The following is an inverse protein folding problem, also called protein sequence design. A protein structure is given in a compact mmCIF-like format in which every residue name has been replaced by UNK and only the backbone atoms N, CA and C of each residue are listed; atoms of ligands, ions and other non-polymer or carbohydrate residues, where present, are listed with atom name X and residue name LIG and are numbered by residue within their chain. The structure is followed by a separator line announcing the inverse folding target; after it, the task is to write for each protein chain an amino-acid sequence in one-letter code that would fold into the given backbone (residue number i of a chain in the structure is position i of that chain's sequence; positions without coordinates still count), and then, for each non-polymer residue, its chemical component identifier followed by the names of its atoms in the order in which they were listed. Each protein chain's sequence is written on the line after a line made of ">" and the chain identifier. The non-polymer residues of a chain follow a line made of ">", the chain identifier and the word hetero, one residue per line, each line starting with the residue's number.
data_IF_212534783402
#
_entry.id   IF_212534783402
#
_cell.length_a   1.000
_cell.length_b   1.000
_cell.length_c   1.000
_cell.angle_alpha   90.00
_cell.angle_beta   90.00
_cell.angle_gamma   90.00
#
_symmetry.space_group_name_H-M   'P 1'
#
loop_
_entity.id
_entity.type
_entity.pdbx_description
1 polymer ?
#
# COMPACT_ATOMS: atom_id res chain seq x y z
N UNK A 1 -55.61 -8.27 -29.62
CA UNK A 1 -54.56 -9.23 -29.64
C UNK A 1 -53.49 -8.37 -29.57
N UNK A 2 -52.26 -8.05 -28.65
CA UNK A 2 -51.32 -6.83 -28.61
C UNK A 2 -50.22 -7.78 -28.50
N UNK A 3 -48.94 -8.11 -29.37
CA UNK A 3 -47.94 -8.83 -29.42
C UNK A 3 -47.09 -7.37 -28.28
N UNK A 4 -46.14 -7.75 -27.80
CA UNK A 4 -45.44 -7.07 -27.19
C UNK A 4 -43.89 -7.67 -27.35
N UNK A 5 -42.87 -6.85 -28.30
CA UNK A 5 -41.67 -7.05 -28.84
C UNK A 5 -40.52 -7.13 -27.66
N UNK A 6 -39.94 -8.17 -27.54
CA UNK A 6 -39.11 -7.46 -26.15
C UNK A 6 -38.14 -7.22 -27.18
N UNK A 7 -37.04 -6.29 -27.63
CA UNK A 7 -36.06 -6.23 -28.05
C UNK A 7 -34.64 -6.33 -27.17
N UNK A 8 -34.42 -7.29 -26.65
CA UNK A 8 -33.06 -8.05 -25.95
C UNK A 8 -31.95 -7.07 -26.95
N UNK A 9 -31.49 -6.28 -26.59
CA UNK A 9 -30.29 -5.40 -27.06
C UNK A 9 -28.84 -6.75 -26.57
N UNK A 10 -29.05 -7.34 -27.35
CA UNK A 10 -27.23 -8.17 -27.16
C UNK A 10 -26.46 -7.45 -27.81
N UNK A 11 -25.92 -6.66 -27.01
CA UNK A 11 -24.57 -5.54 -27.12
C UNK A 11 -23.54 -6.86 -27.11
N UNK A 12 -22.60 -7.51 -28.62
CA UNK A 12 -21.42 -8.57 -28.50
C UNK A 12 -20.29 -8.08 -27.39
N UNK A 13 -20.85 -9.06 -26.63
CA UNK A 13 -19.28 -8.55 -25.67
C UNK A 13 -17.87 -9.32 -26.38
N UNK A 14 -17.79 -9.01 -27.76
CA UNK A 14 -16.65 -9.54 -28.85
C UNK A 14 -15.91 -8.55 -29.28
N UNK A 15 -16.51 -7.61 -29.29
CA UNK A 15 -15.84 -5.84 -29.25
C UNK A 15 -14.95 -5.47 -28.32
N UNK A 16 -15.14 -6.31 -27.23
CA UNK A 16 -13.74 -5.91 -25.81
C UNK A 16 -12.59 -7.10 -25.94
N UNK A 17 -12.45 -8.16 -27.00
CA UNK A 17 -11.60 -9.02 -27.07
C UNK A 17 -10.36 -8.83 -27.73
N UNK A 18 -10.69 -8.10 -28.83
CA UNK A 18 -9.44 -7.57 -29.75
C UNK A 18 -8.79 -6.51 -28.71
N UNK A 19 -9.44 -5.72 -27.87
CA UNK A 19 -8.71 -4.65 -27.30
C UNK A 19 -8.19 -4.48 -25.98
N UNK A 20 -7.36 -6.12 -25.99
CA UNK A 20 -6.84 -6.14 -24.54
C UNK A 20 -5.72 -5.56 -24.25
N UNK A 21 -4.88 -5.85 -25.85
CA UNK A 21 -3.21 -5.05 -25.83
C UNK A 21 -3.58 -3.84 -25.79
N UNK A 22 -4.88 -3.11 -26.43
CA UNK A 22 -4.96 -1.39 -26.79
C UNK A 22 -5.54 -0.92 -25.66
N UNK A 23 -6.59 -1.65 -24.93
CA UNK A 23 -6.47 -1.32 -23.49
C UNK A 23 -5.67 -0.55 -22.19
N UNK A 24 -4.84 -1.76 -22.45
CA UNK A 24 -3.36 -0.85 -21.57
C UNK A 24 -2.54 0.13 -21.96
N UNK A 25 -2.31 -0.18 -23.60
CA UNK A 25 -1.59 1.36 -23.88
C UNK A 25 -2.81 2.27 -23.91
N UNK A 26 -3.52 2.12 -24.10
CA UNK A 26 -4.95 3.17 -23.90
C UNK A 26 -4.83 3.63 -22.17
N UNK A 27 -4.49 2.77 -21.10
CA UNK A 27 -4.87 3.41 -20.14
C UNK A 27 -3.56 4.32 -19.54
N UNK A 28 -2.37 4.01 -19.71
CA UNK A 28 -0.92 4.76 -19.36
C UNK A 28 -1.02 5.63 -20.70
N UNK A 29 -1.98 5.73 -21.78
CA UNK A 29 -2.19 7.40 -22.58
C UNK A 29 -2.76 7.85 -22.02
N UNK A 30 -3.98 7.42 -21.43
CA UNK A 30 -4.96 7.97 -20.23
C UNK A 30 -4.43 8.64 -19.25
N UNK A 31 -3.16 8.20 -18.31
CA UNK A 31 -2.53 9.08 -17.16
C UNK A 31 -1.28 10.01 -18.30
N UNK A 32 -1.16 9.70 -18.60
CA UNK A 32 0.01 10.76 -20.18
C UNK A 32 -1.23 11.79 -20.16
N UNK A 33 -2.14 11.69 -20.25
CA UNK A 33 -2.90 12.69 -21.69
C UNK A 33 -3.03 14.15 -20.94
N UNK A 34 -2.66 14.23 -19.45
CA UNK A 34 -2.40 15.53 -19.08
C UNK A 34 -1.76 16.08 -19.07
N UNK A 35 -0.55 16.24 -19.86
CA UNK A 35 0.39 17.08 -19.74
C UNK A 35 1.42 15.52 -19.67
N UNK A 36 1.39 15.00 -19.69
CA UNK A 36 2.76 13.60 -19.85
C UNK A 36 3.34 13.17 -21.35
N UNK A 37 4.01 12.47 -21.22
CA UNK A 37 4.83 11.86 -22.22
C UNK A 37 5.33 10.47 -22.38
N UNK A 38 4.63 9.48 -23.46
CA UNK A 38 4.96 8.55 -23.79
C UNK A 38 6.22 8.06 -23.91
N UNK A 39 7.25 7.06 -22.98
CA UNK A 39 8.45 6.39 -23.50
C UNK A 39 8.16 5.56 -23.46
N UNK A 40 8.11 4.43 -24.54
CA UNK A 40 8.41 3.02 -24.70
C UNK A 40 6.86 2.62 -24.07
N UNK A 41 6.96 1.94 -22.84
CA UNK A 41 5.59 1.60 -22.27
C UNK A 41 5.96 1.90 -20.41
N UNK A 42 6.53 3.48 -20.62
CA UNK A 42 6.72 4.45 -19.29
C UNK A 42 5.68 5.62 -19.76
N UNK A 43 5.03 6.25 -19.04
CA UNK A 43 4.47 7.52 -18.73
C UNK A 43 5.72 8.36 -18.10
N UNK A 44 5.79 9.56 -18.36
CA UNK A 44 6.61 10.31 -17.68
C UNK A 44 5.86 12.09 -17.43
N UNK A 45 5.35 12.42 -16.16
CA UNK A 45 4.67 13.33 -16.39
C UNK A 45 5.43 14.32 -15.65
N UNK A 46 5.64 15.91 -15.93
CA UNK A 46 6.92 16.65 -14.82
C UNK A 46 5.52 17.31 -13.89
N UNK A 47 5.74 17.24 -12.92
CA UNK A 47 4.70 17.73 -11.26
C UNK A 47 5.24 19.09 -11.21
N UNK A 48 4.39 20.02 -10.82
CA UNK A 48 5.14 21.29 -11.13
C UNK A 48 5.04 21.66 -9.55
N UNK A 49 5.38 23.06 -9.10
CA UNK A 49 5.31 23.54 -7.24
C UNK A 49 4.05 23.63 -6.72
N UNK A 50 2.81 23.81 -7.40
CA UNK A 50 1.37 23.71 -6.99
C UNK A 50 1.33 22.04 -6.57
N UNK A 51 1.18 21.35 -7.45
CA UNK A 51 1.20 19.86 -7.40
C UNK A 51 2.13 19.42 -6.31
N UNK A 52 3.21 19.84 -6.26
CA UNK A 52 3.96 19.31 -5.02
C UNK A 52 3.36 19.61 -3.50
N UNK A 53 3.21 21.06 -3.68
CA UNK A 53 2.61 22.03 -2.23
C UNK A 53 1.40 21.42 -1.97
N UNK A 54 0.30 20.54 -3.14
CA UNK A 54 -0.67 20.01 -2.43
C UNK A 54 -0.27 18.56 -2.05
N UNK A 55 0.84 17.48 -2.10
CA UNK A 55 0.90 16.66 -2.17
C UNK A 55 1.89 16.41 -0.79
N UNK A 56 2.46 17.18 -1.08
CA UNK A 56 4.08 17.09 0.09
C UNK A 56 3.48 17.41 1.80
N UNK A 57 2.33 17.79 2.09
CA UNK A 57 2.08 17.78 3.52
C UNK A 57 3.30 18.30 4.48
N UNK A 58 3.38 19.87 3.56
CA UNK A 58 3.94 21.04 4.26
C UNK A 58 5.63 21.18 4.61
N UNK A 59 6.04 20.28 3.39
CA UNK A 59 7.44 20.11 3.30
C UNK A 59 7.94 21.43 2.50
N UNK A 60 8.88 21.87 2.60
CA UNK A 60 9.40 22.63 1.46
C UNK A 60 10.78 22.23 0.35
N UNK A 61 10.69 22.20 -1.04
CA UNK A 61 11.32 22.07 -1.97
C UNK A 61 12.85 21.71 -1.44
N UNK A 62 13.36 23.00 -0.56
CA UNK A 62 14.89 23.12 -0.13
C UNK A 62 15.02 22.10 0.83
N UNK A 63 13.91 21.45 2.05
CA UNK A 63 14.10 20.60 3.16
C UNK A 63 14.34 18.98 2.42
N UNK A 64 13.85 18.87 1.05
CA UNK A 64 13.68 17.91 0.60
C UNK A 64 15.13 17.58 0.12
N UNK A 65 15.49 19.07 -0.93
CA UNK A 65 16.77 18.89 -1.28
C UNK A 65 18.35 18.36 -0.33
N UNK A 66 17.87 19.14 1.16
CA UNK A 66 18.79 18.98 2.02
C UNK A 66 18.98 17.59 2.66
N UNK A 67 18.17 16.77 3.13
CA UNK A 67 17.58 15.30 3.88
C UNK A 67 17.69 14.31 2.14
N UNK A 68 18.06 14.38 0.91
CA UNK A 68 18.15 13.36 0.48
C UNK A 68 17.17 12.12 0.15
N UNK A 69 16.51 12.35 0.58
CA UNK A 69 15.13 11.17 1.23
C UNK A 69 14.31 10.43 0.03
N UNK A 70 14.99 9.59 -0.84
CA UNK A 70 14.34 9.28 -1.88
C UNK A 70 13.09 8.75 -1.81
N UNK A 71 12.52 8.09 -0.31
CA UNK A 71 11.22 6.92 -0.34
C UNK A 71 10.34 8.43 -0.24
N UNK A 72 10.77 9.48 0.30
CA UNK A 72 9.79 10.91 0.83
C UNK A 72 9.44 11.29 -0.70
N UNK A 73 10.05 11.43 -1.73
CA UNK A 73 10.02 11.92 -3.17
C UNK A 73 9.17 11.03 -3.71
N UNK A 74 9.72 9.33 -3.87
CA UNK A 74 8.56 8.29 -4.68
C UNK A 74 7.35 8.71 -4.20
N UNK A 75 7.28 8.82 -3.14
CA UNK A 75 5.34 8.78 -2.28
C UNK A 75 4.43 10.25 -2.97
N UNK A 76 5.75 10.98 -2.95
CA UNK A 76 4.63 12.08 -3.82
C UNK A 76 4.25 11.71 -5.57
N UNK A 77 4.75 10.87 -6.30
CA UNK A 77 4.57 10.35 -7.44
C UNK A 77 3.03 9.19 -7.02
N UNK A 78 3.35 8.42 -6.28
CA UNK A 78 2.37 7.78 -5.29
C UNK A 78 1.11 8.73 -5.32
N UNK A 79 1.12 9.75 -4.30
CA UNK A 79 0.20 10.47 -4.48
C UNK A 79 -0.52 10.99 -5.21
N UNK A 80 0.34 12.05 -6.04
CA UNK A 80 -0.37 12.44 -7.32
C UNK A 80 -1.32 11.65 -8.21
N UNK A 81 -0.24 10.00 -8.22
CA UNK A 81 -1.34 8.66 -9.04
C UNK A 81 -2.43 8.97 -8.71
N UNK A 82 -2.60 8.37 -7.09
CA UNK A 82 -3.66 8.14 -6.18
C UNK A 82 -5.13 9.58 -6.20
N UNK A 83 -4.27 10.31 -5.85
CA UNK A 83 -5.20 11.73 -6.27
C UNK A 83 -6.43 11.71 -7.54
N UNK A 84 -5.15 11.98 -8.48
CA UNK A 84 -5.78 12.40 -9.76
C UNK A 84 -6.64 10.76 -10.51
N UNK A 85 -6.00 9.86 -10.30
CA UNK A 85 -6.64 8.53 -11.14
C UNK A 85 -7.81 7.57 -9.99
N UNK A 86 -7.74 7.75 -8.78
CA UNK A 86 -8.23 7.07 -8.24
C UNK A 86 -10.20 7.38 -8.37
N UNK A 87 -10.62 8.34 -9.24
CA UNK A 87 -11.85 9.09 -9.62
C UNK A 87 -12.10 8.60 -10.84
N UNK A 88 -11.14 8.08 -11.75
CA UNK A 88 -11.74 7.67 -12.82
C UNK A 88 -11.65 6.05 -13.02
N UNK A 89 -10.80 5.93 -11.88
CA UNK A 89 -10.95 4.34 -11.95
C UNK A 89 -12.25 3.89 -11.03
N UNK A 90 -13.05 4.83 -10.00
CA UNK A 90 -14.17 4.75 -9.46
C UNK A 90 -15.06 4.87 -10.37
N UNK A 91 -15.25 5.91 -11.21
CA UNK A 91 -16.56 6.31 -12.34
C UNK A 91 -16.60 5.16 -13.32
N UNK A 92 -16.13 4.50 -13.47
CA UNK A 92 -15.96 3.22 -14.21
C UNK A 92 -16.66 1.48 -14.07
N UNK A 93 -16.87 1.66 -12.82
CA UNK A 93 -17.49 0.44 -12.08
C UNK A 93 -18.77 -0.30 -12.53
N UNK A 94 -18.92 -1.52 -12.92
CA UNK A 94 -19.69 -2.00 -13.02
C UNK A 94 -19.38 -3.04 -11.37
N UNK A 95 -20.93 -2.95 -11.11
CA UNK A 95 -20.64 -3.33 -9.58
C UNK A 95 -20.17 -4.81 -8.78
N UNK A 96 -19.30 -5.26 -9.75
CA UNK A 96 -18.83 -6.92 -9.65
C UNK A 96 -17.20 -6.72 -9.80
N UNK A 97 -16.24 -5.72 -9.90
CA UNK A 97 -15.09 -5.61 -9.96
C UNK A 97 -14.89 -5.04 -8.84
N UNK A 98 -13.93 -6.10 -7.62
CA UNK A 98 -13.64 -5.54 -6.39
C UNK A 98 -12.88 -4.43 -6.40
N UNK A 99 -12.70 -4.05 -5.65
CA UNK A 99 -11.68 -2.27 -5.66
C UNK A 99 -10.27 -2.76 -5.78
N UNK A 100 -9.59 -2.26 -6.92
CA UNK A 100 -8.56 -2.29 -7.28
C UNK A 100 -7.79 -0.95 -6.87
N UNK A 101 -6.64 -1.07 -6.35
CA UNK A 101 -5.84 0.20 -6.07
C UNK A 101 -4.87 0.56 -7.21
N UNK A 102 -5.03 1.71 -7.66
CA UNK A 102 -3.77 1.61 -9.19
C UNK A 102 -2.17 1.62 -8.83
N UNK A 103 -2.00 1.40 -7.85
CA UNK A 103 -0.56 1.44 -7.46
C UNK A 103 -0.59 -0.17 -7.31
N UNK A 104 -2.01 -0.99 -7.18
CA UNK A 104 -1.59 -2.32 -7.88
C UNK A 104 -1.14 -3.14 -9.09
N UNK A 105 -0.94 -1.87 -10.15
CA UNK A 105 -1.02 -2.05 -11.56
C UNK A 105 0.20 -1.24 -11.90
N UNK A 106 0.06 -0.08 -11.28
CA UNK A 106 1.40 1.07 -11.92
C UNK A 106 2.13 1.04 -10.65
N UNK A 107 3.80 0.82 -10.93
CA UNK A 107 4.60 1.24 -10.12
C UNK A 107 4.86 2.67 -10.29
N UNK A 108 5.66 3.63 -9.85
CA UNK A 108 5.52 5.02 -9.94
C UNK A 108 7.01 4.97 -8.95
N UNK A 109 7.85 6.17 -10.01
CA UNK A 109 8.94 6.32 -9.34
C UNK A 109 9.43 7.77 -10.03
N UNK A 110 10.74 8.18 -9.52
CA UNK A 110 11.42 9.38 -10.23
C UNK A 110 12.05 9.11 -11.48
N UNK A 111 11.50 9.59 -12.53
CA UNK A 111 12.00 9.70 -14.34
C UNK A 111 13.31 9.35 -13.92
N UNK A 112 13.98 8.42 -14.33
CA UNK A 112 15.41 8.75 -14.73
C UNK A 112 16.40 9.11 -16.07
N UNK A 113 17.28 10.01 -15.73
CA UNK A 113 17.91 11.08 -16.48
C UNK A 113 18.52 10.37 -17.86
N UNK A 114 19.22 9.12 -17.81
CA UNK A 114 19.29 8.07 -18.92
C UNK A 114 18.72 7.54 -19.95
N UNK A 115 17.61 8.06 -20.10
CA UNK A 115 16.67 6.85 -20.76
C UNK A 115 16.14 8.51 -22.14
N UNK A 116 16.75 9.37 -22.75
CA UNK A 116 16.38 9.85 -24.10
C UNK A 116 15.45 10.60 -23.22
N UNK A 117 14.88 10.85 -22.27
CA UNK A 117 13.41 10.98 -22.07
C UNK A 117 13.57 12.52 -21.95
N UNK A 118 14.67 13.45 -21.91
CA UNK A 118 14.61 14.81 -22.08
C UNK A 118 14.36 15.10 -23.60
N UNK A 119 14.70 14.41 -24.32
CA UNK A 119 14.37 14.61 -26.23
C UNK A 119 12.84 14.45 -26.69
N UNK A 120 12.35 13.82 -25.83
CA UNK A 120 10.72 13.96 -25.90
C UNK A 120 9.85 14.88 -24.60
N UNK A 121 10.32 15.03 -24.04
CA UNK A 121 9.80 16.24 -23.10
C UNK A 121 9.67 17.04 -23.51
N UNK A 122 11.19 17.83 -24.28
CA UNK A 122 11.43 19.66 -24.71
C UNK A 122 10.31 19.20 -26.19
N UNK A 123 10.76 17.94 -26.75
CA UNK A 123 10.08 18.01 -28.17
C UNK A 123 8.11 18.42 -27.79
N UNK A 124 7.93 17.72 -27.13
CA UNK A 124 6.05 18.05 -25.60
C UNK A 124 6.48 19.23 -25.48
N UNK A 125 7.56 20.06 -25.37
CA UNK A 125 7.11 21.32 -24.47
C UNK A 125 6.74 21.62 -23.16
N UNK A 126 7.29 20.44 -22.56
CA UNK A 126 6.99 19.85 -20.97
C UNK A 126 7.73 20.16 -19.91
N UNK A 127 8.99 20.71 -20.41
CA UNK A 127 9.76 21.35 -19.73
C UNK A 127 10.19 22.94 -19.88
N UNK A 128 9.82 23.56 -18.75
CA UNK A 128 10.36 24.95 -19.10
C UNK A 128 11.57 24.85 -18.47
N UNK A 129 11.82 26.00 -19.43
CA UNK A 129 13.67 26.67 -19.66
C UNK A 129 14.37 27.24 -18.42
N UNK A 130 13.04 27.97 -17.52
CA UNK A 130 13.39 27.90 -16.10
C UNK A 130 12.87 27.48 -15.00
N UNK A 131 12.95 26.16 -15.38
CA UNK A 131 12.76 25.44 -13.98
C UNK A 131 13.73 24.34 -14.00
N UNK A 132 14.22 23.82 -12.95
CA UNK A 132 15.13 23.12 -12.42
C UNK A 132 14.61 21.63 -11.90
N UNK A 133 14.34 20.73 -12.67
CA UNK A 133 13.66 19.24 -12.37
C UNK A 133 14.39 18.37 -11.78
N UNK A 134 13.69 17.83 -10.59
CA UNK A 134 14.31 17.07 -10.00
C UNK A 134 14.14 15.46 -10.37
N UNK A 135 15.17 14.53 -10.94
CA UNK A 135 15.44 13.16 -11.33
C UNK A 135 16.16 12.19 -10.50
N UNK A 136 15.96 10.77 -11.21
CA UNK A 136 17.07 9.97 -10.74
C UNK A 136 18.07 9.36 -11.58
N UNK A 137 19.49 9.68 -10.90
CA UNK A 137 20.58 9.17 -12.15
C UNK A 137 20.28 7.85 -11.89
N UNK A 138 21.46 7.08 -12.58
CA UNK A 138 21.95 5.57 -12.74
C UNK A 138 21.84 4.89 -11.85
N UNK A 139 22.44 5.29 -10.68
CA UNK A 139 22.88 4.75 -9.62
C UNK A 139 22.14 5.38 -8.51
N UNK A 140 20.98 5.29 -8.65
CA UNK A 140 19.99 5.91 -7.87
C UNK A 140 19.90 6.94 -7.35
N UNK A 141 21.24 8.23 -7.59
CA UNK A 141 21.03 9.88 -6.72
C UNK A 141 20.17 10.53 -7.29
N UNK A 142 19.77 11.87 -6.52
CA UNK A 142 19.32 12.26 -7.53
C UNK A 142 19.81 13.18 -8.11
N UNK A 143 19.42 13.54 -8.82
CA UNK A 143 19.81 14.84 -10.20
C UNK A 143 18.87 15.54 -10.79
N UNK A 144 19.37 16.96 -10.93
CA UNK A 144 18.69 17.91 -11.85
C UNK A 144 19.38 17.74 -12.95
N UNK A 145 17.69 18.19 -13.98
CA UNK A 145 17.89 18.41 -15.34
C UNK A 145 18.61 20.05 -15.74
N UNK A 146 18.18 21.06 -15.17
CA UNK A 146 18.91 22.15 -15.56
C UNK A 146 19.53 22.44 -13.76
N UNK A 147 20.65 23.37 -14.38
CA UNK A 147 21.29 24.41 -13.28
C UNK A 147 20.82 25.45 -13.25
N UNK A 148 20.51 25.91 -14.04
CA UNK A 148 20.27 27.48 -13.63
C UNK A 148 19.54 28.09 -12.78
N UNK A 149 20.21 29.40 -11.80
CA UNK A 149 19.63 30.04 -11.37
C UNK A 149 17.84 30.78 -11.17
N UNK A 150 17.18 29.10 -11.77
CA UNK A 150 16.27 29.18 -11.72
C UNK A 150 15.34 29.48 -10.52
N UNK A 151 14.30 29.67 -10.55
CA UNK A 151 13.13 30.67 -9.29
C UNK A 151 11.97 29.14 -9.31
N UNK A 152 11.91 28.33 -9.86
CA UNK A 152 10.77 27.33 -10.35
C UNK A 152 11.70 25.76 -10.31
N UNK A 153 11.18 24.98 -9.06
CA UNK A 153 11.21 23.69 -8.99
C UNK A 153 9.90 22.70 -9.62
N UNK A 154 10.28 21.63 -10.18
CA UNK A 154 9.66 20.79 -10.67
C UNK A 154 10.20 19.01 -9.99
N UNK A 155 9.46 18.20 -10.37
CA UNK A 155 9.75 16.78 -10.27
C UNK A 155 9.01 16.25 -11.64
N UNK A 156 10.36 15.37 -11.99
CA UNK A 156 9.61 14.16 -13.66
C UNK A 156 8.88 12.85 -12.67
N UNK A 157 8.07 12.31 -12.64
CA UNK A 157 7.45 11.14 -12.05
C UNK A 157 7.62 10.29 -13.50
N UNK A 158 8.21 9.14 -13.13
CA UNK A 158 7.74 7.53 -14.07
C UNK A 158 6.59 6.93 -13.41
N UNK A 159 5.59 6.51 -14.35
CA UNK A 159 4.56 5.76 -14.46
C UNK A 159 4.92 4.44 -15.22
N UNK A 160 4.74 2.95 -14.91
CA UNK A 160 5.30 2.00 -15.51
C UNK A 160 4.18 0.80 -15.52
N UNK A 161 3.74 -0.42 -16.05
CA UNK A 161 2.79 -1.38 -15.34
C UNK A 161 4.01 -2.29 -14.59
N UNK A 162 2.74 -2.57 -13.57
CA UNK A 162 3.73 -3.75 -12.99
C UNK A 162 3.31 -5.03 -13.61
N UNK A 163 4.16 -5.57 -13.71
CA UNK A 163 4.27 -6.92 -14.32
C UNK A 163 3.00 -7.15 -15.67
N UNK A 164 3.47 -6.20 -16.35
CA UNK A 164 2.84 -6.36 -17.69
C UNK A 164 2.30 -7.73 -17.77
N UNK A 165 3.05 -8.72 -17.90
CA UNK A 165 2.54 -9.85 -18.38
C UNK A 165 1.58 -11.14 -17.23
N UNK A 166 2.08 -10.07 -16.46
CA UNK A 166 0.88 -10.57 -15.10
C UNK A 166 -0.84 -9.89 -15.98
N UNK A 167 -0.76 -8.58 -16.14
CA UNK A 167 -1.98 -7.33 -16.35
C UNK A 167 -2.21 -8.53 -17.80
N UNK A 168 -1.60 -9.06 -18.77
CA UNK A 168 -2.24 -8.95 -20.12
C UNK A 168 -2.48 -10.61 -19.46
N UNK A 169 -2.28 -11.25 -18.44
CA UNK A 169 -3.07 -12.63 -18.62
C UNK A 169 -4.22 -12.71 -17.94
N UNK A 170 -4.79 -11.34 -17.49
CA UNK A 170 -6.27 -10.83 -16.52
C UNK A 170 -7.42 -10.57 -17.77
N UNK A 171 -6.43 -10.07 -18.92
CA UNK A 171 -7.46 -9.70 -20.47
C UNK A 171 -7.71 -11.10 -21.17
N UNK A 172 -6.68 -12.40 -20.97
CA UNK A 172 -6.79 -13.31 -21.78
C UNK A 172 -8.35 -13.82 -21.75
N UNK A 173 -9.06 -14.07 -22.94
CA UNK A 173 -10.12 -14.66 -21.98
C UNK A 173 -10.26 -16.14 -21.80
N UNK A 174 -10.31 -16.38 -19.87
CA UNK A 174 -9.85 -17.85 -19.75
C UNK A 174 -11.06 -18.66 -20.64
N UNK A 175 -9.98 -19.62 -20.88
CA UNK A 175 -10.54 -20.74 -22.08
C UNK A 175 -11.08 -21.98 -20.95
N UNK A 176 -12.43 -22.01 -20.98
CA UNK A 176 -13.24 -22.87 -19.83
C UNK A 176 -12.95 -23.78 -20.72
N UNK A 177 -11.65 -25.20 -19.99
CA UNK A 177 -11.71 -26.43 -20.57
C UNK A 177 -10.62 -26.61 -19.59
N UNK A 178 -10.81 -27.47 -18.56
CA UNK A 178 -10.57 -28.84 -18.34
C UNK A 178 -11.01 -28.97 -16.80
N UNK A 179 -11.84 -29.69 -16.45
CA UNK A 179 -12.05 -29.83 -14.87
C UNK A 179 -11.17 -30.75 -14.33
N UNK A 180 -10.18 -29.92 -13.99
CA UNK A 180 -8.87 -30.30 -12.63
C UNK A 180 -9.45 -30.54 -11.35
N UNK A 181 -9.09 -32.05 -10.93
CA UNK A 181 -9.62 -32.54 -9.74
C UNK A 181 -9.52 -31.51 -8.72
N UNK A 182 -11.03 -30.98 -8.02
CA UNK A 182 -10.97 -30.18 -7.67
C UNK A 182 -10.35 -29.74 -5.98
N UNK A 183 -8.80 -29.65 -5.65
CA UNK A 183 -8.84 -29.77 -4.32
C UNK A 183 -9.68 -29.05 -3.29
N UNK A 184 -10.05 -29.58 -2.16
CA UNK A 184 -11.07 -28.82 -1.25
C UNK A 184 -9.93 -27.29 -0.99
N UNK A 185 -11.25 -26.03 -0.77
CA UNK A 185 -10.05 -25.36 -0.41
C UNK A 185 -9.77 -25.28 0.77
N UNK A 186 -10.01 -25.83 1.86
CA UNK A 186 -9.51 -26.03 3.09
C UNK A 186 -8.07 -26.33 2.84
N UNK A 187 -7.78 -27.45 2.10
CA UNK A 187 -6.59 -28.10 1.44
C UNK A 187 -5.75 -26.97 1.44
N UNK A 188 -6.12 -26.21 -0.08
CA UNK A 188 -5.66 -25.03 -0.17
C UNK A 188 -5.09 -24.30 0.60
N UNK A 189 -5.68 -23.37 1.28
CA UNK A 189 -5.37 -22.88 2.16
C UNK A 189 -4.66 -23.60 3.92
N UNK A 190 -4.69 -24.69 3.66
CA UNK A 190 -3.59 -25.16 4.75
C UNK A 190 -2.23 -25.45 3.74
N UNK A 191 -2.20 -25.52 2.93
CA UNK A 191 -0.58 -25.62 2.01
C UNK A 191 -0.23 -24.30 1.80
N UNK A 192 -1.22 -23.20 0.91
CA UNK A 192 -0.59 -22.37 0.57
C UNK A 192 -0.89 -20.62 1.45
N UNK A 193 -1.60 -21.14 2.91
CA UNK A 193 -1.67 -19.92 3.27
C UNK A 193 -0.70 -19.99 4.77
N UNK A 194 -1.54 -21.06 5.40
CA UNK A 194 -1.13 -21.26 6.65
C UNK A 194 0.45 -21.45 6.91
N UNK A 195 1.42 -22.19 6.13
CA UNK A 195 2.74 -22.31 6.09
C UNK A 195 3.61 -21.01 5.58
N UNK A 196 2.89 -19.86 5.00
CA UNK A 196 3.50 -18.84 5.22
C UNK A 196 2.92 -17.76 5.62
N UNK A 197 2.43 -17.78 6.73
CA UNK A 197 1.75 -17.13 7.86
C UNK A 197 3.31 -17.24 8.74
N UNK A 198 4.04 -15.76 9.02
CA UNK A 198 5.07 -15.50 9.98
C UNK A 198 4.29 -15.29 11.31
N UNK A 199 5.25 -15.71 12.45
CA UNK A 199 5.12 -14.74 13.70
C UNK A 199 5.23 -13.66 13.95
N UNK A 200 3.79 -13.01 14.55
CA UNK A 200 4.12 -11.43 14.65
C UNK A 200 4.51 -11.49 16.48
N UNK A 201 5.59 -11.13 15.82
CA UNK A 201 6.08 -10.78 17.38
C UNK A 201 6.47 -10.23 17.90
N UNK A 202 6.09 -9.87 19.79
CA UNK A 202 5.69 -8.70 20.74
C UNK A 202 7.25 -8.75 20.86
N UNK A 203 7.33 -7.29 21.71
CA UNK A 203 8.89 -7.06 22.49
C UNK A 203 7.83 -5.49 23.30
N UNK A 204 9.07 -5.35 24.50
CA UNK A 204 8.65 -4.78 25.46
C UNK A 204 9.80 -3.70 25.60
N UNK A 205 9.98 -2.76 25.52
CA UNK A 205 11.08 -1.59 26.02
C UNK A 205 10.50 -0.95 27.09
N UNK A 206 11.25 -1.99 28.82
CA UNK A 206 11.21 -1.29 29.71
C UNK A 206 11.48 -0.37 30.07
N UNK A 207 12.60 0.75 29.42
CA UNK A 207 12.88 2.18 29.50
C UNK A 207 11.85 3.02 28.76
N UNK A 208 11.11 2.32 27.76
CA UNK A 208 9.89 3.39 27.36
C UNK A 208 8.58 3.23 27.70
N UNK A 209 8.72 1.77 28.46
CA UNK A 209 7.27 1.03 28.81
C UNK A 209 5.82 1.81 27.44
N UNK A 210 6.49 0.52 26.17
CA UNK A 210 6.06 0.49 25.43
C UNK A 210 6.25 -1.00 24.69
N UNK A 211 4.87 -1.22 24.25
CA UNK A 211 5.39 -2.41 23.57
C UNK A 211 5.24 -2.72 21.93
N UNK A 212 5.86 -3.17 21.08
CA UNK A 212 6.60 -3.34 19.74
C UNK A 212 5.78 -4.69 18.96
N UNK A 213 5.99 -4.79 17.62
CA UNK A 213 5.63 -5.63 17.47
C UNK A 213 6.41 -5.98 15.73
N UNK A 214 6.94 -6.71 15.19
CA UNK A 214 7.78 -6.90 14.00
C UNK A 214 6.99 -8.25 13.47
N UNK A 215 7.14 -8.72 12.35
CA UNK A 215 7.27 -10.31 11.74
C UNK A 215 8.52 -9.99 11.28
N UNK A 216 9.30 -11.28 10.76
CA UNK A 216 10.55 -11.78 10.23
C UNK A 216 11.73 -11.59 10.64
N UNK A 217 12.17 -10.00 11.61
CA UNK A 217 13.28 -9.92 12.14
C UNK A 217 13.41 -10.32 13.59
N UNK A 218 14.35 -10.86 13.81
CA UNK A 218 14.72 -11.30 15.41
C UNK A 218 15.30 -9.98 16.26
N UNK A 219 15.59 -8.63 15.50
CA UNK A 219 16.27 -7.60 15.93
C UNK A 219 15.46 -6.90 15.98
N UNK A 220 14.96 -6.46 17.88
CA UNK A 220 14.02 -5.37 18.01
C UNK A 220 15.22 -4.04 18.05
N UNK A 221 14.16 -3.29 18.06
CA UNK A 221 15.10 -1.42 18.45
C UNK A 221 15.81 -1.62 19.63
N UNK A 222 16.85 -1.09 19.63
CA UNK A 222 17.79 -0.91 21.00
C UNK A 222 17.29 -0.81 22.03
N UNK A 223 16.94 -1.42 23.47
CA UNK A 223 16.58 -1.47 24.52
C UNK A 223 15.18 -2.08 24.56
N UNK A 224 14.52 -2.69 23.26
CA UNK A 224 13.41 -3.49 23.56
C UNK A 224 13.59 -5.23 23.36
N UNK A 225 13.02 -5.94 24.72
CA UNK A 225 13.45 -7.57 25.14
C UNK A 225 12.56 -8.09 24.03
N UNK A 226 12.51 -9.24 23.48
CA UNK A 226 11.59 -9.92 22.83
C UNK A 226 10.40 -10.77 24.57
N UNK A 227 9.37 -10.56 24.37
CA UNK A 227 8.45 -11.19 25.05
C UNK A 227 7.53 -12.50 24.66
N UNK A 228 7.27 -12.67 23.47
CA UNK A 228 6.37 -13.88 22.78
C UNK A 228 6.15 -13.60 21.45
N UNK A 229 5.81 -14.65 20.71
CA UNK A 229 5.02 -14.56 19.68
C UNK A 229 3.31 -14.39 20.43
N UNK A 230 2.54 -13.65 19.54
CA UNK A 230 1.01 -12.97 19.58
C UNK A 230 0.59 -14.12 18.21
N UNK A 231 0.65 -14.93 18.30
CA UNK A 231 0.26 -16.01 16.86
C UNK A 231 1.01 -15.72 15.68
N UNK A 232 0.38 -15.93 14.59
CA UNK A 232 0.94 -15.95 13.14
C UNK A 232 -0.11 -15.32 11.93
N UNK A 233 0.70 -14.23 10.88
CA UNK A 233 -0.10 -13.41 10.43
C UNK A 233 0.37 -13.28 9.27
N UNK A 234 -0.09 -12.90 7.85
CA UNK A 234 0.58 -12.77 6.65
C UNK A 234 1.27 -11.56 6.35
N UNK A 235 2.96 -11.75 6.08
CA UNK A 235 3.59 -10.35 5.77
C UNK A 235 2.40 -10.04 4.76
N UNK A 236 2.53 -8.43 4.44
CA UNK A 236 2.40 -7.77 3.76
C UNK A 236 3.36 -8.31 2.22
N UNK A 237 4.31 -8.28 2.47
CA UNK A 237 5.41 -8.20 1.44
C UNK A 237 4.90 -10.12 0.96
N UNK A 238 4.90 -11.28 1.50
CA UNK A 238 4.66 -11.98 1.20
C UNK A 238 3.01 -11.84 0.49
N UNK A 239 1.93 -11.28 0.71
CA UNK A 239 0.51 -11.06 0.05
C UNK A 239 0.77 -10.35 -1.15
N UNK A 240 1.22 -9.69 -1.20
CA UNK A 240 2.16 -8.68 -2.71
C UNK A 240 1.98 -9.72 -3.89
N UNK A 241 3.42 -10.51 -3.30
CA UNK A 241 3.91 -11.32 -4.17
C UNK A 241 2.61 -12.77 -4.38
N UNK A 242 1.91 -12.68 -3.28
CA UNK A 242 1.07 -13.92 -4.20
C UNK A 242 -0.58 -13.73 -3.64
N UNK A 243 -0.45 -12.01 -4.13
CA UNK A 243 -2.40 -11.59 -4.41
C UNK A 243 -2.90 -12.12 -4.91
N UNK A 244 -3.21 -12.48 -6.25
CA UNK A 244 -4.07 -13.06 -6.78
C UNK A 244 -4.47 -14.71 -6.42
N UNK A 245 -3.57 -15.31 -5.57
CA UNK A 245 -3.56 -16.84 -5.22
C UNK A 245 -4.50 -16.38 -4.11
N UNK A 246 -4.40 -15.77 -3.10
CA UNK A 246 -4.57 -15.30 -1.84
C UNK A 246 -6.23 -14.56 -1.87
N UNK A 247 -6.05 -13.75 -2.74
CA UNK A 247 -7.89 -13.10 -2.34
C UNK A 247 -8.48 -14.42 -3.11
N UNK A 248 -8.31 -14.94 -4.04
CA UNK A 248 -8.94 -16.17 -5.19
C UNK A 248 -9.43 -17.19 -3.82
N UNK A 249 -8.36 -17.54 -2.97
CA UNK A 249 -8.96 -18.60 -1.89
C UNK A 249 -9.50 -17.77 -0.32
N UNK A 250 -9.27 -16.87 -0.07
CA UNK A 250 -9.15 -16.05 1.26
C UNK A 250 -9.90 -14.38 0.52
N UNK A 251 -10.83 -14.27 0.24
CA UNK A 251 -10.77 -12.50 -0.33
C UNK A 251 -11.35 -11.71 0.40
N UNK A 252 -11.93 -12.27 1.85
CA UNK A 252 -12.32 -11.14 3.34
C UNK A 252 -11.25 -11.18 3.88
N UNK A 253 -9.91 -11.53 3.98
CA UNK A 253 -8.56 -11.28 4.36
C UNK A 253 -8.77 -9.37 4.65
N UNK A 254 -8.28 -9.34 5.57
CA UNK A 254 -8.18 -7.21 5.70
C UNK A 254 -6.84 -7.03 5.53
N UNK A 255 -6.18 -6.01 4.93
CA UNK A 255 -4.77 -5.08 5.64
C UNK A 255 -4.83 -4.50 6.51
N UNK A 256 -3.74 -4.62 7.85
CA UNK A 256 -3.92 -3.41 9.00
C UNK A 256 -2.25 -3.16 8.39
N UNK A 257 -2.45 -1.66 8.81
CA UNK A 257 -1.18 -0.65 8.67
C UNK A 257 -0.88 -0.67 9.64
N UNK A 258 0.63 -0.32 9.94
CA UNK A 258 1.16 -0.06 10.85
C UNK A 258 1.35 1.31 11.22
N UNK A 259 1.05 1.98 12.18
CA UNK A 259 0.74 3.56 12.77
C UNK A 259 1.79 3.56 14.09
N UNK A 260 2.67 4.59 13.59
CA UNK A 260 3.51 5.45 15.20
C UNK A 260 2.77 6.53 15.70
N UNK A 261 2.41 6.74 16.64
CA UNK A 261 1.86 7.64 17.53
C UNK A 261 2.80 8.86 18.10
N UNK A 262 2.77 9.28 17.96
CA UNK A 262 4.31 10.49 18.66
C UNK A 262 3.49 11.50 19.85
N UNK A 263 2.51 10.55 21.14
CA UNK A 263 2.14 10.99 22.06
C UNK A 263 3.75 11.40 23.73
N UNK A 264 4.02 12.23 23.55
CA UNK A 264 5.53 12.10 24.66
C UNK A 264 6.56 13.22 24.69
N UNK A 265 6.68 13.52 25.57
CA UNK A 265 7.71 14.67 26.17
C UNK A 265 9.23 14.06 24.76
N UNK A 266 9.24 15.27 23.67
CA UNK A 266 9.72 15.33 22.68
C UNK A 266 9.90 14.13 21.71
N UNK A 267 9.97 15.07 20.05
CA UNK A 267 10.41 14.13 19.08
C UNK A 267 11.60 13.20 19.46
N UNK A 268 12.17 12.68 20.38
CA UNK A 268 13.23 11.90 20.43
C UNK A 268 13.45 10.38 19.92
N UNK A 269 12.90 10.52 18.64
CA UNK A 269 12.07 8.88 17.62
C UNK A 269 12.10 8.50 17.75
N UNK A 270 12.00 7.25 16.91
CA UNK A 270 11.50 6.06 16.95
C UNK A 270 10.87 5.18 18.42
N UNK A 271 11.78 5.15 19.10
CA UNK A 271 11.67 4.50 20.89
C UNK A 271 10.51 4.69 21.53
N UNK A 272 9.90 6.25 21.39
CA UNK A 272 9.35 6.88 22.54
C UNK A 272 8.10 6.37 21.63
N UNK A 273 7.47 6.25 20.37
CA UNK A 273 6.39 6.31 19.81
C UNK A 273 5.35 5.05 19.87
N UNK A 274 4.04 4.84 20.08
CA UNK A 274 2.81 3.64 20.31
C UNK A 274 3.08 3.27 18.90
N UNK A 275 3.42 2.25 18.88
CA UNK A 275 2.55 1.23 17.92
C UNK A 275 1.41 0.61 18.21
N UNK A 276 0.61 0.99 16.77
CA UNK A 276 -0.86 0.91 16.78
C UNK A 276 -1.32 0.03 15.47
N UNK A 277 -2.09 -1.16 15.04
CA UNK A 277 -3.00 -1.73 13.96
C UNK A 277 -4.04 -0.52 13.61
N UNK A 278 -4.00 0.25 12.35
CA UNK A 278 -5.23 0.61 12.02
C UNK A 278 -6.17 -0.03 10.12
N UNK A 279 -6.92 0.24 9.92
CA UNK A 279 -7.75 -0.75 9.20
C UNK A 279 -7.20 0.47 7.75
N UNK A 280 -7.01 1.58 8.05
CA UNK A 280 -6.88 2.08 6.98
C UNK A 280 -5.51 3.21 7.17
N UNK A 281 -5.14 3.09 5.36
CA UNK A 281 -3.72 4.21 5.78
C UNK A 281 -3.50 5.21 6.16
N UNK A 282 -4.83 6.34 6.31
CA UNK A 282 -4.65 7.12 6.50
C UNK A 282 -4.79 7.94 7.83
N UNK A 283 -3.80 7.87 8.37
CA UNK A 283 -3.66 8.75 9.70
C UNK A 283 -2.69 9.85 10.32
N UNK A 284 -3.38 11.06 10.57
CA UNK A 284 -2.22 12.20 10.58
C UNK A 284 -0.85 11.31 11.80
N UNK A 285 -0.89 10.64 12.36
CA UNK A 285 -0.12 9.68 12.86
C UNK A 285 1.23 8.98 11.95
N UNK A 286 2.38 9.12 12.11
CA UNK A 286 3.65 8.55 10.91
C UNK A 286 3.27 7.27 10.89
N UNK A 287 2.60 6.89 9.55
CA UNK A 287 1.84 5.68 8.63
C UNK A 287 3.16 5.09 8.32
N UNK A 288 3.91 4.00 8.48
CA UNK A 288 5.00 2.69 8.22
C UNK A 288 4.41 1.99 6.97
N UNK A 289 2.89 1.94 6.69
CA UNK A 289 2.45 1.44 5.15
C UNK A 289 1.78 0.00 5.58
N UNK A 290 1.25 -0.98 4.76
CA UNK A 290 0.99 -2.02 5.08
C UNK A 290 1.51 -3.06 5.91
N UNK A 291 1.47 -3.47 6.69
CA UNK A 291 2.11 -4.40 7.48
C UNK A 291 2.11 -6.08 7.14
N UNK A 292 0.90 -6.31 7.62
CA UNK A 292 -0.01 -7.46 7.45
C UNK A 292 -1.70 -7.88 6.86
N UNK A 293 -2.10 -8.97 6.80
CA UNK A 293 -2.98 -9.27 6.70
C UNK A 293 -3.39 -10.28 7.91
N UNK A 294 -4.99 -10.38 8.24
CA UNK A 294 -5.89 -10.86 8.78
C UNK A 294 -6.85 -10.76 8.87
N UNK A 295 -7.59 -11.54 9.53
CA UNK A 295 -8.74 -11.82 9.28
C UNK A 295 -9.64 -11.20 10.41
N UNK A 296 -10.48 -10.54 10.38
CA UNK A 296 -12.23 -10.14 10.85
C UNK A 296 -12.89 -10.91 11.60
N UNK A 297 -12.92 -12.01 11.35
CA UNK A 297 -13.75 -13.01 11.44
C UNK A 297 -13.20 -14.52 12.20
N UNK A 298 -13.66 -14.64 13.21
CA UNK A 298 -12.80 -16.33 13.89
C UNK A 298 -13.60 -17.51 12.89
N UNK A 299 -11.80 -18.25 12.59
CA UNK A 299 -12.05 -18.84 11.68
C UNK A 299 -12.04 -18.99 10.13
N UNK A 300 -12.48 -18.06 10.02
CA UNK A 300 -12.32 -17.49 8.50
C UNK A 300 -10.61 -17.98 8.09
N UNK A 301 -11.09 -18.11 6.74
CA UNK A 301 -9.10 -18.77 6.26
C UNK A 301 -8.40 -19.45 6.99
N UNK A 302 -8.83 -20.39 8.34
CA UNK A 302 -8.10 -20.77 9.43
C UNK A 302 -7.63 -19.79 10.84
N UNK A 303 -8.11 -18.56 10.70
CA UNK A 303 -7.87 -17.77 11.50
C UNK A 303 -8.36 -17.70 12.68
N UNK A 304 -8.17 -18.64 13.70
CA UNK A 304 -8.41 -18.56 14.83
C UNK A 304 -8.46 -17.72 16.67
N UNK A 305 -7.35 -17.30 16.40
CA UNK A 305 -6.82 -16.99 17.52
C UNK A 305 -7.25 -15.50 17.79
N UNK A 306 -8.25 -15.58 18.76
CA UNK A 306 -8.55 -13.61 19.02
C UNK A 306 -7.03 -13.07 19.31
N UNK A 307 -7.14 -11.66 18.78
CA UNK A 307 -6.32 -10.61 19.68
C UNK A 307 -6.96 -9.30 19.84
N UNK A 308 -6.67 -9.46 21.31
CA UNK A 308 -6.90 -8.27 22.21
C UNK A 308 -6.02 -7.06 22.07
N UNK A 309 -6.99 -5.94 22.26
CA UNK A 309 -6.31 -4.59 22.06
C UNK A 309 -6.47 -4.02 23.39
N UNK A 310 -4.96 -3.59 23.97
CA UNK A 310 -5.09 -2.52 24.85
C UNK A 310 -5.07 -1.46 24.61
N UNK A 311 -5.44 -0.50 25.18
CA UNK A 311 -5.21 1.04 25.17
C UNK A 311 -4.69 1.44 26.64
N UNK A 312 -3.62 2.32 27.29
CA UNK A 312 -3.23 2.71 28.11
C UNK A 312 -4.27 4.04 28.58
N UNK A 313 -4.46 4.55 29.69
CA UNK A 313 -4.66 5.66 29.94
C UNK A 313 -3.93 6.80 30.52
N UNK A 314 -2.40 6.11 30.83
CA UNK A 314 -1.01 6.61 31.33
C UNK A 314 -1.12 7.66 30.47
N UNK A 315 -0.61 8.91 30.83
CA UNK A 315 0.31 10.18 29.98
C UNK A 315 1.20 10.27 29.06
N UNK A 316 2.02 8.33 29.33
CA UNK A 316 2.62 8.40 28.38
C UNK A 316 2.42 7.29 27.14
N UNK A 317 1.04 6.72 27.23
CA UNK A 317 0.41 6.07 27.45
C UNK A 317 0.70 4.66 26.21
N UNK A 318 0.50 3.90 26.04
CA UNK A 318 1.43 2.53 25.38
C UNK A 318 0.06 1.67 24.72
N UNK A 319 0.03 0.87 23.96
CA UNK A 319 -0.98 0.25 23.19
C UNK A 319 -0.27 -1.12 23.38
N UNK A 320 -0.71 -2.18 23.39
CA UNK A 320 -0.66 -3.48 22.75
C UNK A 320 -1.97 -4.35 22.96
N UNK A 321 -1.45 -5.49 21.77
CA UNK A 321 -1.96 -6.45 21.98
C UNK A 321 -1.36 -8.04 22.15
N UNK A 322 -2.42 -8.65 22.06
CA UNK A 322 -2.24 -10.15 23.02
C UNK A 322 -3.48 -11.35 22.70
N UNK A 323 -2.58 -12.34 22.96
CA UNK A 323 -3.44 -13.03 22.31
C UNK A 323 -3.77 -14.12 23.51
N UNK A 324 -3.14 -13.87 24.31
CA UNK A 324 -3.25 -14.19 25.82
C UNK A 324 -4.96 -13.65 26.62
N UNK A 325 -6.15 -14.32 26.65
CA UNK A 325 -7.32 -13.92 27.12
C UNK A 325 -7.26 -13.16 28.49
N UNK A 326 -6.11 -14.15 29.21
CA UNK A 326 -6.51 -13.66 30.63
C UNK A 326 -5.32 -13.09 31.06
N UNK A 327 -4.45 -12.15 30.33
CA UNK A 327 -3.15 -11.13 30.25
C UNK A 327 -4.52 -10.17 30.10
N UNK A 328 -4.97 -10.01 28.84
CA UNK A 328 -6.12 -8.96 28.62
C UNK A 328 -7.25 -8.65 29.88
N UNK A 329 -7.45 -9.76 30.10
CA UNK A 329 -8.65 -9.64 31.31
C UNK A 329 -7.97 -9.08 32.83
N UNK A 330 -6.90 -9.68 33.14
CA UNK A 330 -6.19 -9.23 33.93
C UNK A 330 -5.70 -8.06 33.74
N UNK A 331 -5.25 -7.32 33.07
CA UNK A 331 -4.70 -5.93 32.45
C UNK A 331 -5.91 -5.16 32.67
N UNK A 332 -7.20 -5.17 32.09
CA UNK A 332 -8.26 -4.27 31.64
C UNK A 332 -8.76 -4.49 33.14
N UNK A 333 -8.94 -5.00 34.10
CA UNK A 333 -9.31 -4.81 35.13
C UNK A 333 -8.50 -4.24 36.53
N UNK A 334 -7.35 -5.33 36.43
CA UNK A 334 -6.58 -4.87 38.03
C UNK A 334 -5.06 -4.14 37.49
N UNK A 335 -4.87 -3.48 36.49
CA UNK A 335 -3.47 -2.87 36.09
C UNK A 335 -4.41 -1.42 36.09
N UNK A 336 -3.91 -0.38 36.55
CA UNK A 336 -4.45 0.93 37.17
C UNK A 336 -3.99 1.61 35.67
N UNK A 337 -2.86 1.28 35.27
CA UNK A 337 -2.51 2.17 33.74
C UNK A 337 -3.41 1.97 32.53
N UNK A 338 -3.97 0.79 32.61
CA UNK A 338 -5.14 -0.12 31.42
C UNK A 338 -6.28 0.22 31.76
N UNK A 339 -6.83 0.16 33.32
CA UNK A 339 -8.37 -0.24 33.53
C UNK A 339 -9.74 0.63 33.32
N UNK A 340 -10.13 -0.55 32.66
CA UNK A 340 -11.45 -0.24 32.01
C UNK A 340 -11.62 0.37 30.52
N UNK A 341 -10.14 0.05 29.88
CA UNK A 341 -9.85 0.13 28.50
C UNK A 341 -10.75 -1.37 27.89
N UNK A 342 -11.72 -1.48 27.60
CA UNK A 342 -12.59 -2.55 27.53
C UNK A 342 -12.46 -2.43 25.35
N UNK A 343 -11.71 -2.28 24.56
CA UNK A 343 -11.45 -2.33 23.43
C UNK A 343 -11.73 -3.72 22.60
N UNK A 344 -11.74 -4.86 23.53
CA UNK A 344 -12.08 -6.06 22.98
C UNK A 344 -11.20 -7.17 22.09
N UNK A 345 -11.49 -7.53 21.28
CA UNK A 345 -11.18 -7.96 19.63
C UNK A 345 -10.81 -7.42 18.66
N UNK A 346 -9.45 -7.00 18.16
CA UNK A 346 -9.47 -6.34 17.06
C UNK A 346 -9.09 -7.18 15.87
N UNK A 347 -8.67 -8.46 15.87
CA UNK A 347 -8.88 -9.20 14.85
C UNK A 347 -8.36 -10.36 15.06
N UNK A 348 -7.96 -11.75 14.27
CA UNK A 348 -7.96 -13.02 14.47
C UNK A 348 -6.81 -13.30 13.43
N UNK A 349 -5.84 -14.03 14.53
CA UNK A 349 -4.69 -14.67 13.64
C UNK A 349 -4.82 -15.82 13.64
N UNK A 350 -3.87 -16.25 13.25
CA UNK A 350 -3.11 -17.87 13.08
C UNK A 350 -2.13 -18.72 14.32
N UNK A 351 -2.45 -19.74 14.48
CA UNK A 351 -1.46 -20.25 15.63
C UNK A 351 -0.11 -20.65 15.15
#
# INVERSE_FOLDING_TARGET
>A
MWQWITVVLFIPFVALLEASTGNLDLLLKDICKDGGVVVGRKCILPLNADEFQLNAAGLSPMEFEKHHDFSAVQLLCQTHLENRYSQLLLGGRSADIPALEITDYINYDLAWTGDNILTPLHGAKLLEEAKNYLTKNPDGTLAYINSFESTGFGFLCEYTYRRFDELASWFEPTSTSTQKPTIPETELIGRDIVPNAAPLRRSYGWFFIKHHYQMDSRRFPVGYQYERAEGKVIPYSYYSHNRATIKSLCPKLSVLYEIFQTYGIGSRGKLWWNQYFSWQPSSPDLNNGAMMLVSKQKGYCGANKAMYYVLSKAPYGDTFYTTNETEYLWTVQNNTLYQGTKNGIAFYVWE
#
